data_IF_880713318831
#
_entry.id   IF_880713318831
#
_cell.length_a   1.000
_cell.length_b   1.000
_cell.length_c   1.000
_cell.angle_alpha   90.00
_cell.angle_beta   90.00
_cell.angle_gamma   90.00
#
_symmetry.space_group_name_H-M   'P 1'
#
loop_
_entity.id
_entity.type
_entity.pdbx_description
1 polymer ?
#
# COMPACT_ATOMS: atom_id res chain seq x y z
N UNK A 1 -15.39 4.00 -14.49
CA UNK A 1 -14.30 2.76 -14.00
C UNK A 1 -13.80 3.04 -13.04
N UNK A 2 -13.75 2.53 -11.95
CA UNK A 2 -13.02 2.41 -10.85
C UNK A 2 -11.91 2.31 -10.33
N UNK A 3 -10.88 3.05 -10.44
CA UNK A 3 -9.40 3.26 -10.12
C UNK A 3 -9.11 1.57 -9.09
N UNK A 4 -8.22 1.45 -9.10
CA UNK A 4 -7.67 0.19 -8.53
C UNK A 4 -6.58 0.43 -7.06
N UNK A 5 -7.01 -0.28 -6.25
CA UNK A 5 -6.44 -0.35 -5.01
C UNK A 5 -5.02 -1.51 -4.79
N UNK A 6 -4.18 -1.92 -5.00
CA UNK A 6 -3.56 -3.23 -4.01
C UNK A 6 -3.30 -3.15 -2.72
N UNK A 7 -3.82 -3.43 -1.53
CA UNK A 7 -3.19 -3.98 -0.25
C UNK A 7 -2.54 -5.23 -0.21
N UNK A 8 -1.47 -4.68 0.09
CA UNK A 8 -0.58 -5.91 0.70
C UNK A 8 -0.50 -5.87 2.13
N UNK A 9 -0.72 -6.88 3.20
CA UNK A 9 -1.20 -7.00 4.55
C UNK A 9 -1.31 -8.60 5.24
N UNK A 10 -0.31 -9.02 6.02
CA UNK A 10 -0.82 -10.68 5.66
C UNK A 10 -1.91 -10.30 6.82
N UNK A 11 -2.46 -9.29 7.62
CA UNK A 11 -3.30 -9.98 8.73
C UNK A 11 -4.68 -9.59 7.96
N UNK A 12 -5.40 -10.76 7.55
CA UNK A 12 -6.99 -10.89 6.53
C UNK A 12 -8.03 -9.53 7.51
N UNK A 13 -7.38 -9.77 8.78
CA UNK A 13 -8.52 -8.58 9.37
C UNK A 13 -8.58 -7.00 8.85
N UNK A 14 -7.39 -7.16 8.75
CA UNK A 14 -6.60 -5.30 8.64
C UNK A 14 -7.29 -5.00 6.82
N UNK A 15 -6.75 -6.03 6.10
CA UNK A 15 -7.36 -6.22 4.57
C UNK A 15 -9.29 -6.10 4.82
N UNK A 16 -10.15 -6.82 5.04
CA UNK A 16 -10.97 -6.36 5.26
C UNK A 16 -11.43 -5.24 5.64
N UNK A 17 -11.34 -4.42 6.55
CA UNK A 17 -11.53 -3.06 7.22
C UNK A 17 -11.06 -2.19 5.92
N UNK A 18 -9.61 -2.39 5.29
CA UNK A 18 -9.88 -1.56 4.18
C UNK A 18 -10.15 -1.88 3.33
N UNK A 19 -11.11 -2.50 2.81
CA UNK A 19 -11.78 -3.31 1.40
C UNK A 19 -13.06 -2.41 1.76
N UNK A 20 -13.55 -2.50 3.01
CA UNK A 20 -14.83 -2.36 3.31
C UNK A 20 -14.90 -0.85 3.01
N UNK A 21 -14.07 0.35 3.48
CA UNK A 21 -13.92 1.73 3.30
C UNK A 21 -13.70 1.91 2.17
N UNK A 22 -12.76 1.28 0.87
CA UNK A 22 -12.93 1.60 0.19
C UNK A 22 -13.40 1.11 -0.63
N UNK A 23 -13.80 -0.42 -1.14
CA UNK A 23 -14.75 -0.68 -1.95
C UNK A 23 -15.71 0.19 -2.93
N UNK A 24 -16.20 0.73 -1.77
CA UNK A 24 -17.52 1.99 -3.02
C UNK A 24 -16.87 2.63 -4.00
N UNK A 25 -15.89 3.13 -3.72
CA UNK A 25 -15.29 4.16 -4.81
C UNK A 25 -13.85 3.44 -5.51
N UNK A 26 -13.02 2.41 -5.11
CA UNK A 26 -12.29 1.61 -5.76
C UNK A 26 -12.60 0.38 -5.64
N UNK A 27 -12.04 -0.07 -6.86
CA UNK A 27 -11.69 -1.29 -6.96
C UNK A 27 -10.30 -2.34 -6.03
N UNK A 28 -10.74 -2.92 -5.16
CA UNK A 28 -10.01 -3.41 -4.32
C UNK A 28 -9.19 -4.71 -4.40
N UNK A 29 -8.15 -4.91 -4.68
CA UNK A 29 -6.86 -6.44 -4.23
C UNK A 29 -6.33 -6.42 -3.13
N UNK A 30 -6.60 -7.42 -2.70
CA UNK A 30 -5.67 -7.77 -1.28
C UNK A 30 -4.81 -9.37 -1.64
N UNK A 31 -3.81 -9.23 -1.07
CA UNK A 31 -2.85 -10.28 -1.58
C UNK A 31 -1.69 -10.22 0.00
N UNK A 32 -1.53 -10.98 0.49
CA UNK A 32 -0.58 -11.34 2.09
C UNK A 32 0.10 -11.01 1.99
N UNK A 33 1.58 -10.47 1.03
CA UNK A 33 2.49 -10.67 1.34
C UNK A 33 3.38 -9.66 -0.01
N UNK A 34 4.55 -9.30 0.22
CA UNK A 34 5.24 -8.66 -1.07
C UNK A 34 5.34 -9.73 -2.36
N UNK A 35 6.08 -10.96 -1.53
CA UNK A 35 5.92 -11.49 -3.33
C UNK A 35 5.30 -11.97 -3.84
N UNK A 36 4.57 -12.21 -3.28
CA UNK A 36 2.75 -11.95 -4.15
C UNK A 36 2.59 -10.74 -4.85
N UNK A 37 2.60 -10.03 -3.69
CA UNK A 37 2.74 -8.41 -4.93
C UNK A 37 3.36 -8.09 -5.98
N UNK A 38 4.61 -8.84 -5.76
CA UNK A 38 6.00 -8.67 -7.13
C UNK A 38 5.22 -9.30 -8.47
N UNK A 39 4.50 -10.66 -7.64
CA UNK A 39 4.15 -11.67 -9.20
C UNK A 39 2.86 -11.34 -9.99
N UNK A 40 1.84 -10.44 -8.76
CA UNK A 40 1.04 -10.00 -9.52
C UNK A 40 1.13 -9.01 -10.21
N UNK A 41 1.74 -8.11 -9.77
CA UNK A 41 2.14 -7.06 -10.55
C UNK A 41 3.00 -7.47 -11.80
N UNK A 42 3.91 -8.60 -12.36
CA UNK A 42 4.80 -8.83 -13.43
C UNK A 42 3.78 -9.70 -14.10
N UNK A 43 2.48 -10.05 -13.75
CA UNK A 43 1.66 -11.01 -14.18
C UNK A 43 0.71 -9.65 -15.12
N UNK A 44 1.13 -8.45 -15.39
CA UNK A 44 0.40 -7.32 -16.18
C UNK A 44 -0.35 -6.62 -15.18
N UNK A 45 -0.68 -6.65 -14.21
CA UNK A 45 -1.73 -5.99 -13.08
C UNK A 45 -0.94 -4.78 -13.04
N UNK A 46 -2.04 -3.78 -12.88
CA UNK A 46 -1.33 -2.47 -12.77
C UNK A 46 -2.36 -1.23 -12.18
N UNK A 47 -2.00 -1.52 -10.53
CA UNK A 47 -2.80 -0.49 -9.66
C UNK A 47 -2.47 0.92 -9.68
N UNK A 48 -3.62 1.51 -9.44
CA UNK A 48 -3.22 3.26 -8.92
C UNK A 48 -2.37 3.25 -8.07
N UNK A 49 -2.99 2.62 -6.88
CA UNK A 49 -2.57 3.02 -5.39
C UNK A 49 -2.08 1.39 -4.81
N UNK A 50 -1.09 1.33 -3.83
CA UNK A 50 -0.66 0.45 -3.47
C UNK A 50 -0.46 0.87 -1.87
N UNK A 51 -1.57 0.29 -0.97
CA UNK A 51 -1.18 0.25 0.42
C UNK A 51 -0.33 -0.73 1.04
N UNK A 52 0.70 -0.98 1.81
CA UNK A 52 1.73 -2.09 2.43
C UNK A 52 1.32 -2.01 3.59
N UNK A 53 1.55 -2.89 4.43
CA UNK A 53 2.05 -3.12 5.50
C UNK A 53 3.39 -3.52 5.44
N UNK A 54 4.24 -3.07 6.40
CA UNK A 54 5.79 -3.55 6.62
C UNK A 54 5.90 -4.65 7.13
N UNK A 55 5.57 -5.33 8.00
CA UNK A 55 6.08 -6.69 8.42
C UNK A 55 5.14 -7.26 7.76
N UNK A 56 5.74 -8.13 6.90
CA UNK A 56 5.11 -9.53 6.44
C UNK A 56 5.60 -10.90 5.98
N UNK A 57 5.50 -11.91 5.84
CA UNK A 57 6.58 -12.71 5.72
C UNK A 57 6.87 -12.87 4.38
N UNK A 58 8.43 -13.53 4.17
CA UNK A 58 8.47 -13.82 2.45
C UNK A 58 9.19 -12.14 2.52
N UNK A 59 8.46 -11.01 1.57
CA UNK A 59 9.22 -9.86 1.72
C UNK A 59 8.77 -8.50 2.25
N UNK A 60 9.54 -8.01 2.54
CA UNK A 60 9.05 -7.07 3.66
C UNK A 60 7.91 -5.88 2.83
N UNK A 61 7.35 -5.17 3.32
CA UNK A 61 6.74 -4.22 2.77
C UNK A 61 7.79 -2.97 2.58
N UNK A 62 9.08 -2.78 3.34
CA UNK A 62 10.15 -1.90 2.98
C UNK A 62 10.58 -2.18 1.95
N UNK A 63 11.63 -3.56 1.94
CA UNK A 63 11.93 -4.10 0.60
C UNK A 63 11.01 -3.89 -1.05
N UNK A 64 9.48 -4.20 -0.20
CA UNK A 64 8.75 -3.85 -1.41
C UNK A 64 8.79 -2.84 -2.34
N UNK A 65 8.49 -1.99 -1.16
CA UNK A 65 9.05 -0.33 -1.79
C UNK A 65 10.13 -0.10 -2.50
N UNK A 66 10.87 -0.52 -2.10
CA UNK A 66 12.32 -0.23 -2.91
C UNK A 66 12.26 -0.77 -4.04
N UNK A 67 11.77 -2.52 -4.48
CA UNK A 67 11.70 -2.74 -5.52
C UNK A 67 11.01 -2.04 -6.68
N UNK A 68 9.50 -1.88 -6.24
CA UNK A 68 8.97 -0.75 -7.07
C UNK A 68 9.59 0.17 -7.46
N UNK A 69 10.10 1.03 -6.56
CA UNK A 69 10.71 2.56 -6.89
C UNK A 69 11.98 2.27 -8.01
N UNK A 70 12.59 1.24 -7.68
CA UNK A 70 13.62 0.77 -8.62
C UNK A 70 13.11 0.61 -10.17
N UNK A 71 11.92 0.25 -10.23
CA UNK A 71 11.67 -0.57 -11.45
C UNK A 71 10.96 0.27 -12.20
N UNK A 72 11.40 0.49 -13.53
CA UNK A 72 10.87 1.38 -14.79
C UNK A 72 9.64 1.33 -14.71
N UNK A 73 8.86 -0.05 -14.81
CA UNK A 73 7.60 0.00 -14.87
C UNK A 73 6.78 0.06 -14.33
N UNK A 74 6.82 0.57 -13.18
CA UNK A 74 5.83 0.37 -11.82
C UNK A 74 6.12 1.83 -10.70
N UNK A 75 7.78 2.21 -10.93
CA UNK A 75 7.78 3.37 -10.01
C UNK A 75 7.30 4.61 -9.79
N UNK A 76 6.12 4.55 -10.54
CA UNK A 76 4.88 5.49 -10.99
C UNK A 76 3.77 5.39 -10.13
N UNK A 77 3.87 4.32 -9.63
CA UNK A 77 2.40 3.79 -8.79
C UNK A 77 3.25 4.51 -7.23
N UNK A 78 1.92 5.27 -6.83
CA UNK A 78 2.10 6.21 -5.08
C UNK A 78 1.76 4.24 -4.87
N UNK A 79 2.72 4.59 -3.13
CA UNK A 79 3.02 3.99 -2.75
C UNK A 79 2.26 4.47 -0.88
N UNK A 80 1.71 3.98 -0.08
CA UNK A 80 1.47 4.62 1.28
C UNK A 80 1.64 2.87 2.33
N UNK A 81 2.53 3.32 2.77
CA UNK A 81 2.97 2.70 4.49
C UNK A 81 2.63 2.70 5.46
N UNK A 82 1.93 1.70 5.72
CA UNK A 82 1.05 1.31 7.36
C UNK A 82 2.06 0.43 8.09
N UNK A 83 2.68 1.24 9.51
CA UNK A 83 3.25 0.31 10.34
C UNK A 83 3.15 0.53 12.03
N UNK A 84 2.90 -0.03 12.15
CA UNK A 84 2.90 0.02 13.82
C UNK A 84 3.89 0.52 14.87
N UNK A 85 4.63 0.66 13.62
CA UNK A 85 5.85 2.01 14.25
C UNK A 85 5.41 3.63 14.52
N UNK A 86 5.55 4.27 15.57
CA UNK A 86 5.42 5.99 15.42
C UNK A 86 7.03 6.50 15.79
N UNK A 87 7.41 6.38 14.93
CA UNK A 87 8.94 6.66 14.80
C UNK A 87 9.14 7.16 13.81
N UNK A 88 9.74 8.40 14.22
CA UNK A 88 10.05 9.97 12.99
C UNK A 88 11.25 9.41 12.14
N UNK A 89 12.16 8.78 12.51
CA UNK A 89 13.34 8.12 11.55
C UNK A 89 12.97 7.17 10.86
N UNK A 90 12.08 6.17 11.28
CA UNK A 90 11.03 5.05 10.40
C UNK A 90 10.64 5.66 9.17
N UNK A 91 9.77 6.90 8.99
CA UNK A 91 8.77 7.79 8.97
C UNK A 91 9.54 8.20 7.85
N UNK A 92 10.90 9.14 8.05
CA UNK A 92 11.79 9.76 7.27
C UNK A 92 12.52 8.86 6.38
N UNK A 93 12.80 7.33 6.53
CA UNK A 93 13.70 6.43 6.04
C UNK A 93 12.55 6.30 4.65
N UNK A 94 11.17 5.64 4.81
CA UNK A 94 10.36 5.07 3.87
C UNK A 94 10.09 6.65 3.08
N UNK A 95 10.07 7.49 3.62
CA UNK A 95 9.40 8.57 2.63
C UNK A 95 10.66 9.18 1.77
N UNK A 96 11.56 8.81 2.15
CA UNK A 96 13.19 8.70 0.83
C UNK A 96 12.90 8.11 0.19
N UNK A 97 13.05 6.48 0.87
CA UNK A 97 12.46 5.57 -0.53
C UNK A 97 11.88 5.79 -1.42
N UNK A 98 10.51 6.48 -1.51
CA UNK A 98 9.56 6.69 -1.97
C UNK A 98 7.85 6.73 -1.65
N UNK A 99 7.45 6.27 -0.75
CA UNK A 99 6.59 6.71 0.28
C UNK A 99 5.47 7.71 -0.14
N UNK A 100 4.22 7.46 -0.67
CA UNK A 100 4.29 8.92 -1.05
C UNK A 100 3.17 9.44 0.56
N UNK A 101 3.26 8.45 1.72
CA UNK A 101 2.13 8.28 2.70
C UNK A 101 2.90 7.28 3.77
N UNK A 102 2.83 7.79 4.98
CA UNK A 102 2.71 6.88 6.27
C UNK A 102 1.92 6.75 7.32
N UNK A 103 1.61 5.68 7.56
CA UNK A 103 0.04 6.20 8.59
C UNK A 103 0.52 4.93 9.48
N UNK A 104 0.12 5.35 10.55
CA UNK A 104 0.63 4.26 11.92
C UNK A 104 -0.97 3.91 12.14
N UNK A 105 -0.26 2.30 12.74
CA UNK A 105 -1.33 1.77 13.12
C UNK A 105 -1.68 1.79 14.64
N UNK A 106 -2.53 1.34 14.99
CA UNK A 106 -4.20 1.70 14.93
C UNK A 106 -4.34 3.00 14.35
N UNK A 107 -4.76 2.64 12.42
CA UNK A 107 -5.11 3.88 12.30
C UNK A 107 -6.85 3.99 12.05
N UNK A 108 -7.36 5.30 11.66
CA UNK A 108 -8.91 5.64 11.74
C UNK A 108 -8.90 5.23 9.65
N UNK A 109 -10.03 4.50 9.58
CA UNK A 109 -10.03 4.12 8.70
C UNK A 109 -10.46 5.33 7.19
N UNK A 110 -11.65 6.25 7.90
CA UNK A 110 -11.85 7.12 7.42
C UNK A 110 -10.86 8.11 7.09
N UNK A 111 -10.09 8.61 7.74
CA UNK A 111 -8.86 9.09 7.72
C UNK A 111 -8.00 8.92 6.86
N UNK A 112 -7.77 7.49 6.77
CA UNK A 112 -7.10 6.96 5.32
C UNK A 112 -7.86 7.06 4.38
N UNK A 113 -9.17 7.02 4.14
CA UNK A 113 -9.92 6.79 3.32
C UNK A 113 -9.77 8.22 2.19
N UNK A 114 -9.95 9.39 3.13
CA UNK A 114 -9.44 10.46 3.10
C UNK A 114 -7.81 10.84 2.20
N UNK A 115 -6.94 10.13 2.80
CA UNK A 115 -5.95 10.76 2.30
C UNK A 115 -5.99 9.94 1.15
N UNK A 116 -6.43 8.89 0.72
CA UNK A 116 -6.66 7.47 -0.42
C UNK A 116 -7.20 8.84 -1.29
N UNK A 117 -8.30 9.53 -1.08
CA UNK A 117 -8.63 10.71 -1.86
C UNK A 117 -8.28 11.56 -2.57
N UNK A 118 -7.13 12.40 -1.95
CA UNK A 118 -6.01 12.91 -2.18
C UNK A 118 -5.17 12.19 -3.22
N UNK A 119 -4.84 11.55 -3.10
CA UNK A 119 -3.69 11.21 -4.14
C UNK A 119 -4.53 10.45 -5.15
N UNK A 120 -5.82 9.85 -4.80
CA UNK A 120 -6.47 9.29 -6.63
C UNK A 120 -8.14 10.09 -6.41
N UNK A 121 -8.00 11.09 -6.68
CA UNK A 121 -9.46 11.93 -6.70
C UNK A 121 -10.08 11.12 -7.97
N UNK A 122 -11.33 10.89 -7.42
CA UNK A 122 -12.86 10.45 -8.52
C UNK A 122 -12.88 11.01 -9.26
#
# INVERSE_FOLDING_TARGET
MKKKILILDHKETIAKVLSIYLMSDYDVQWLPDGLQGVKWLQAGNTPDLIISDIRMPGMRGDDFLEWIKQNELFRHIPVIMLSSEDSTSERIRLLEIGAVDYIVKPFNPMELKIRVKKILPN
#
